data_IF_897714741432
#
_entry.id   IF_897714741432
#
_cell.length_a   1.000
_cell.length_b   1.000
_cell.length_c   1.000
_cell.angle_alpha   90.00
_cell.angle_beta   90.00
_cell.angle_gamma   90.00
#
_symmetry.space_group_name_H-M   'P 1'
#
loop_
_entity.id
_entity.type
_entity.pdbx_description
1 polymer ?
#
# COMPACT_ATOMS: atom_id res chain seq x y z
N UNK A 1 -43.65 18.88 13.84
CA UNK A 1 -43.43 18.31 13.06
C UNK A 1 -42.84 16.91 12.62
N UNK A 2 -43.63 16.32 12.12
CA UNK A 2 -42.92 14.70 11.78
C UNK A 2 -41.81 15.22 10.59
N UNK A 3 -41.23 13.96 10.45
CA UNK A 3 -39.96 13.54 9.61
C UNK A 3 -40.48 13.64 8.21
N UNK A 4 -39.61 14.50 6.96
CA UNK A 4 -40.16 14.08 5.71
C UNK A 4 -40.10 12.90 4.90
N UNK A 5 -40.85 11.54 5.00
CA UNK A 5 -41.00 10.13 4.31
C UNK A 5 -40.05 10.18 2.82
N UNK A 6 -39.00 9.06 3.13
CA UNK A 6 -38.45 8.83 2.21
C UNK A 6 -39.26 7.79 0.65
N UNK A 7 -38.96 8.65 -0.67
CA UNK A 7 -39.51 8.06 -1.16
C UNK A 7 -38.65 6.73 -1.78
N UNK A 8 -39.93 6.03 -1.47
CA UNK A 8 -39.34 4.71 -2.16
C UNK A 8 -39.59 4.36 -3.73
N UNK A 9 -40.21 5.27 -4.62
CA UNK A 9 -40.41 5.12 -5.91
C UNK A 9 -38.72 5.19 -6.25
N UNK A 10 -37.97 6.37 -5.95
CA UNK A 10 -37.06 7.19 -6.23
C UNK A 10 -35.79 5.92 -5.83
N UNK A 11 -35.84 5.13 -4.85
CA UNK A 11 -34.98 3.86 -4.23
C UNK A 11 -34.57 2.75 -5.52
N UNK A 12 -36.10 2.38 -5.70
CA UNK A 12 -36.47 1.54 -6.41
C UNK A 12 -36.09 1.49 -8.02
N UNK A 13 -36.53 2.53 -8.49
CA UNK A 13 -36.12 3.27 -10.06
C UNK A 13 -34.63 2.80 -10.09
N UNK A 14 -33.88 3.62 -9.01
CA UNK A 14 -32.28 3.90 -8.89
C UNK A 14 -31.67 2.33 -8.95
N UNK A 15 -32.43 1.31 -8.28
CA UNK A 15 -31.88 -0.30 -7.90
C UNK A 15 -32.27 -1.17 -9.31
N UNK A 16 -33.15 -0.54 -9.81
CA UNK A 16 -33.37 -1.04 -11.20
C UNK A 16 -32.30 -0.99 -12.16
N UNK A 17 -31.93 0.84 -12.39
CA UNK A 17 -30.97 0.71 -13.51
C UNK A 17 -29.70 0.55 -13.42
N UNK A 18 -29.34 0.22 -11.50
CA UNK A 18 -28.24 -0.30 -10.88
C UNK A 18 -27.95 -1.98 -11.67
N UNK A 19 -29.12 -2.51 -11.17
CA UNK A 19 -29.08 -4.32 -11.71
C UNK A 19 -28.80 -4.32 -13.95
N UNK A 20 -29.69 -3.17 -14.26
CA UNK A 20 -29.28 -3.59 -15.88
C UNK A 20 -28.17 -2.77 -16.01
N UNK A 21 -27.60 -1.81 -15.25
CA UNK A 21 -25.67 -2.05 -15.18
C UNK A 21 -25.01 -2.62 -15.16
N UNK A 22 -25.24 -3.60 -14.20
CA UNK A 22 -24.59 -4.82 -13.30
C UNK A 22 -24.38 -5.88 -14.84
N UNK A 23 -26.04 -6.42 -15.23
CA UNK A 23 -26.17 -7.25 -16.24
C UNK A 23 -25.60 -6.90 -17.62
N UNK A 24 -25.51 -5.87 -17.98
CA UNK A 24 -25.12 -5.27 -19.19
C UNK A 24 -23.05 -5.42 -19.11
N UNK A 25 -22.51 -5.35 -18.10
CA UNK A 25 -21.11 -5.24 -17.96
C UNK A 25 -21.11 -6.83 -17.98
N UNK A 26 -21.62 -7.87 -17.04
CA UNK A 26 -21.89 -9.43 -16.92
C UNK A 26 -21.62 -9.56 -18.37
N UNK A 27 -22.66 -9.11 -19.31
CA UNK A 27 -22.47 -9.94 -20.55
C UNK A 27 -21.66 -9.08 -21.67
N UNK A 28 -20.98 -7.98 -21.20
CA UNK A 28 -19.74 -7.57 -22.27
C UNK A 28 -18.55 -8.53 -21.49
N UNK A 29 -18.19 -8.52 -20.37
CA UNK A 29 -17.29 -9.63 -19.61
C UNK A 29 -17.14 -11.31 -20.12
N UNK A 30 -18.09 -11.66 -20.41
CA UNK A 30 -18.98 -12.61 -20.91
C UNK A 30 -18.63 -12.87 -22.70
N UNK A 31 -18.97 -11.81 -23.27
CA UNK A 31 -18.16 -11.95 -24.90
C UNK A 31 -16.50 -11.41 -24.91
N UNK A 32 -16.18 -10.77 -23.93
CA UNK A 32 -14.85 -9.90 -23.83
C UNK A 32 -13.99 -11.27 -23.89
N UNK A 33 -14.22 -12.12 -22.42
CA UNK A 33 -13.44 -13.24 -21.95
C UNK A 33 -13.76 -14.70 -21.86
N UNK A 34 -14.81 -14.74 -22.67
CA UNK A 34 -15.05 -16.15 -22.60
C UNK A 34 -15.26 -17.49 -22.66
N UNK A 35 -13.93 -17.12 -23.98
CA UNK A 35 -12.78 -18.57 -23.99
C UNK A 35 -11.89 -18.26 -22.86
N UNK A 36 -11.60 -17.87 -21.94
CA UNK A 36 -10.78 -17.75 -20.65
C UNK A 36 -11.10 -17.59 -19.47
N UNK A 37 -12.42 -17.44 -19.44
CA UNK A 37 -12.78 -17.42 -17.73
C UNK A 37 -12.29 -18.24 -16.70
N UNK A 38 -12.21 -20.13 -17.24
CA UNK A 38 -11.71 -20.93 -16.11
C UNK A 38 -9.75 -20.06 -15.91
N UNK A 39 -9.13 -19.79 -16.46
CA UNK A 39 -8.18 -19.11 -16.38
C UNK A 39 -7.83 -17.46 -15.53
N UNK A 40 -9.18 -16.70 -15.85
CA UNK A 40 -9.79 -15.94 -15.06
C UNK A 40 -9.49 -16.19 -13.85
N UNK A 41 -10.78 -16.97 -13.61
CA UNK A 41 -11.08 -17.46 -12.38
C UNK A 41 -10.31 -17.96 -11.38
N UNK A 42 -9.38 -18.58 -11.99
CA UNK A 42 -8.12 -19.33 -11.19
C UNK A 42 -7.04 -18.04 -11.01
N UNK A 43 -6.93 -17.05 -11.98
CA UNK A 43 -6.34 -15.89 -11.61
C UNK A 43 -6.99 -15.02 -10.21
N UNK A 44 -7.96 -14.90 -10.47
CA UNK A 44 -8.80 -14.43 -9.30
C UNK A 44 -8.56 -15.07 -7.81
N UNK A 45 -8.95 -16.98 -7.91
CA UNK A 45 -8.72 -17.32 -6.65
C UNK A 45 -7.60 -17.21 -5.99
N UNK A 46 -6.14 -17.35 -7.38
CA UNK A 46 -4.84 -17.10 -6.30
C UNK A 46 -5.13 -15.75 -6.02
N UNK A 47 -5.45 -14.40 -6.95
CA UNK A 47 -5.03 -13.41 -6.49
C UNK A 47 -5.81 -13.17 -4.87
N UNK A 48 -6.80 -13.42 -5.00
CA UNK A 48 -7.79 -13.76 -3.80
C UNK A 48 -6.91 -14.47 -2.53
N UNK A 49 -6.24 -15.68 -2.94
CA UNK A 49 -5.31 -15.90 -1.95
C UNK A 49 -4.01 -15.83 -1.25
N UNK A 50 -3.23 -15.10 -2.12
CA UNK A 50 -2.22 -14.12 -1.77
C UNK A 50 -3.03 -12.48 -1.14
N UNK A 51 -3.85 -11.66 -1.42
CA UNK A 51 -4.20 -10.71 -0.76
C UNK A 51 -4.67 -11.45 0.84
N UNK A 52 -5.51 -12.52 1.05
CA UNK A 52 -5.37 -13.58 2.39
C UNK A 52 -4.04 -13.46 2.93
N UNK A 53 -3.13 -14.11 1.93
CA UNK A 53 -1.78 -14.53 2.41
C UNK A 53 -0.60 -13.03 3.03
N UNK A 54 -0.91 -12.01 1.97
CA UNK A 54 -0.32 -11.06 2.89
C UNK A 54 -1.00 -9.95 4.20
N UNK A 55 -2.74 -10.30 4.24
CA UNK A 55 -3.47 -9.69 5.01
C UNK A 55 -3.11 -10.06 6.39
N UNK A 56 -2.57 -11.62 6.46
CA UNK A 56 -2.07 -12.09 7.29
C UNK A 56 -0.76 -11.89 8.32
N UNK A 57 -0.36 -11.13 7.58
CA UNK A 57 1.14 -10.34 8.37
C UNK A 57 0.70 -8.60 8.52
N UNK A 58 0.69 -8.51 10.16
CA UNK A 58 0.42 -7.54 10.32
C UNK A 58 1.51 -6.63 10.40
N UNK A 59 1.47 -5.23 10.20
CA UNK A 59 2.67 -4.49 9.93
C UNK A 59 2.94 -3.02 9.02
N UNK A 60 3.83 -1.97 9.32
CA UNK A 60 4.49 -1.59 7.96
C UNK A 60 5.30 -2.46 7.24
N UNK A 61 4.95 -2.82 6.04
CA UNK A 61 5.41 -3.20 4.89
C UNK A 61 6.55 -2.52 4.21
N UNK A 62 6.20 -1.84 3.86
CA UNK A 62 6.93 -0.64 2.82
C UNK A 62 7.14 0.66 2.99
N UNK A 63 8.52 1.22 2.51
CA UNK A 63 8.49 2.51 3.06
C UNK A 63 9.09 3.19 0.82
N UNK A 64 8.88 3.90 0.91
CA UNK A 64 9.46 4.93 -0.33
C UNK A 64 9.63 6.01 0.24
N UNK A 65 11.07 7.07 -0.56
CA UNK A 65 10.83 8.29 -0.74
C UNK A 65 11.48 8.67 -2.10
N UNK A 66 10.63 9.98 -2.42
CA UNK A 66 10.95 10.25 -3.70
C UNK A 66 10.70 11.71 -4.27
N UNK A 67 11.05 12.03 -5.31
CA UNK A 67 11.52 13.83 -5.69
C UNK A 67 10.24 14.01 -6.37
N UNK A 68 9.13 14.65 -5.98
CA UNK A 68 7.55 14.94 -7.13
C UNK A 68 7.80 15.32 -8.66
N UNK A 69 9.01 16.16 -8.88
CA UNK A 69 8.99 17.06 -9.74
C UNK A 69 9.55 16.16 -11.39
N UNK A 70 10.39 14.98 -10.64
CA UNK A 70 10.86 14.06 -11.52
C UNK A 70 10.19 12.54 -11.20
N UNK A 71 9.38 12.63 -10.88
CA UNK A 71 8.96 11.16 -10.11
C UNK A 71 10.41 10.32 -9.89
N UNK A 72 11.18 10.44 -9.50
CA UNK A 72 12.57 9.53 -9.13
C UNK A 72 12.05 9.31 -7.66
N UNK A 73 11.83 8.14 -7.54
CA UNK A 73 12.19 7.55 -6.20
C UNK A 73 13.92 7.31 -6.08
N UNK A 74 14.31 7.68 -4.42
CA UNK A 74 15.71 7.81 -3.93
C UNK A 74 15.62 7.31 -2.45
N UNK A 75 14.74 5.84 -2.44
CA UNK A 75 14.23 5.07 -1.24
C UNK A 75 13.61 4.21 -1.44
N UNK A 76 13.44 2.69 -1.67
CA UNK A 76 12.25 2.08 -1.25
C UNK A 76 12.71 0.69 -0.36
N UNK A 77 11.94 0.39 0.72
CA UNK A 77 12.46 -0.60 1.72
C UNK A 77 11.30 -1.05 2.15
N UNK A 78 11.64 -2.43 1.59
CA UNK A 78 10.57 -3.40 1.53
C UNK A 78 11.21 -4.20 3.35
N UNK A 79 10.01 -4.02 4.28
CA UNK A 79 10.55 -4.42 5.43
C UNK A 79 11.05 -6.00 5.87
N UNK A 80 11.59 -6.11 6.43
CA UNK A 80 12.29 -7.42 6.78
C UNK A 80 11.54 -8.36 7.17
N UNK A 81 10.32 -8.51 7.62
CA UNK A 81 9.43 -9.02 8.02
C UNK A 81 8.51 -9.68 6.65
N UNK A 82 8.93 -8.69 5.68
CA UNK A 82 8.00 -8.59 4.63
C UNK A 82 8.96 -9.36 3.44
N UNK A 83 10.19 -9.08 3.46
CA UNK A 83 10.77 -10.12 2.21
C UNK A 83 10.46 -11.05 1.88
N UNK A 84 10.55 -10.78 0.17
CA UNK A 84 9.74 -11.91 -0.60
C UNK A 84 8.36 -11.95 -0.81
N UNK A 85 7.33 -10.29 -0.25
CA UNK A 85 6.37 -10.78 -0.34
C UNK A 85 5.75 -10.37 -2.20
N UNK A 86 5.05 -11.01 -2.32
CA UNK A 86 4.75 -10.60 -4.07
C UNK A 86 4.46 -9.48 -4.52
N UNK A 87 3.94 -8.84 -3.84
CA UNK A 87 3.26 -7.78 -3.38
C UNK A 87 3.86 -6.54 -3.48
N UNK A 88 4.94 -6.27 -3.66
CA UNK A 88 6.06 -5.13 -3.24
C UNK A 88 6.37 -4.18 -4.42
N UNK A 89 6.00 -4.88 -5.99
CA UNK A 89 5.40 -4.34 -6.94
C UNK A 89 4.38 -3.31 -6.85
N UNK A 90 3.36 -4.00 -6.37
CA UNK A 90 2.14 -3.10 -6.17
C UNK A 90 2.18 -1.88 -5.29
N UNK A 91 2.98 -2.31 -4.01
CA UNK A 91 3.41 -0.87 -2.86
C UNK A 91 4.06 -0.22 -3.57
N UNK A 92 5.38 -0.11 -4.45
CA UNK A 92 5.72 0.45 -5.09
C UNK A 92 5.09 1.71 -6.04
N UNK A 93 4.16 0.56 -6.82
CA UNK A 93 3.22 0.94 -7.97
C UNK A 93 2.33 2.42 -7.41
N UNK A 94 1.75 2.16 -6.30
CA UNK A 94 0.85 2.78 -5.58
C UNK A 94 1.11 3.94 -5.00
N UNK A 95 2.56 4.38 -4.38
CA UNK A 95 3.44 4.79 -4.04
C UNK A 95 3.84 6.23 -5.69
N UNK A 96 3.98 5.54 -6.42
CA UNK A 96 4.35 6.28 -7.80
C UNK A 96 3.11 7.02 -8.39
N UNK A 97 1.98 6.63 -7.75
CA UNK A 97 0.81 6.78 -8.25
C UNK A 97 0.56 7.92 -7.27
N UNK A 98 0.90 8.29 -6.21
CA UNK A 98 0.82 9.08 -4.64
C UNK A 98 1.35 10.68 -5.50
N UNK A 99 2.98 10.30 -5.66
CA UNK A 99 3.50 11.20 -6.94
C UNK A 99 3.25 11.84 -8.15
N UNK A 100 2.40 10.96 -8.53
CA UNK A 100 1.72 11.43 -9.97
C UNK A 100 0.98 12.20 -9.63
N UNK A 101 -0.16 11.81 -8.62
CA UNK A 101 -1.59 12.61 -8.45
C UNK A 101 -1.44 13.73 -7.73
N UNK A 102 -1.09 13.35 -6.86
CA UNK A 102 -1.06 14.40 -5.29
C UNK A 102 0.42 15.14 -5.09
N UNK A 103 1.56 14.70 -5.84
CA UNK A 103 2.84 15.58 -5.29
C UNK A 103 2.61 16.83 -5.07
N UNK A 104 1.86 17.50 -6.27
CA UNK A 104 1.85 19.23 -5.92
C UNK A 104 0.98 19.29 -5.18
N UNK A 105 0.42 19.15 -4.50
CA UNK A 105 -0.77 19.62 -3.68
C UNK A 105 -0.97 19.19 -2.23
N UNK A 106 0.21 18.49 -1.72
CA UNK A 106 0.15 17.68 -0.43
C UNK A 106 1.10 18.94 0.23
N UNK A 107 0.82 19.81 1.48
CA UNK A 107 1.55 20.61 2.01
C UNK A 107 2.43 20.07 2.89
N UNK A 108 3.49 20.38 3.30
CA UNK A 108 4.92 20.20 3.68
C UNK A 108 4.31 19.70 5.47
N UNK A 109 4.80 18.45 6.02
CA UNK A 109 4.72 18.05 6.55
C UNK A 109 2.97 17.24 7.43
N UNK A 110 2.18 17.38 6.55
CA UNK A 110 0.61 17.18 6.78
C UNK A 110 0.36 15.53 6.49
N UNK A 111 -0.33 15.01 7.31
CA UNK A 111 -0.11 13.63 7.22
C UNK A 111 -1.69 13.06 6.87
N UNK A 112 -1.53 12.45 5.62
CA UNK A 112 -2.74 11.70 4.74
C UNK A 112 -2.05 10.42 4.59
N UNK A 113 -3.78 9.60 4.59
CA UNK A 113 -3.53 8.33 3.91
C UNK A 113 -4.58 8.01 2.87
N UNK A 114 -4.49 6.93 2.42
CA UNK A 114 -5.35 6.05 0.94
C UNK A 114 -5.48 4.35 1.36
N UNK A 115 -6.63 4.28 1.46
CA UNK A 115 -7.22 3.10 1.46
C UNK A 115 -7.01 2.31 -0.05
N UNK A 116 -6.54 1.05 0.04
CA UNK A 116 -6.45 0.36 -1.37
C UNK A 116 -6.49 -1.10 -0.93
N UNK A 117 -6.06 -1.96 -2.04
CA UNK A 117 -6.31 -3.84 -1.83
C UNK A 117 -5.84 -4.40 -0.56
N UNK A 118 -4.25 -3.40 -0.68
CA UNK A 118 -3.41 -4.78 -0.16
C UNK A 118 -3.26 -3.81 1.09
N UNK A 119 -3.61 -2.54 1.95
CA UNK A 119 -3.83 -2.19 3.20
C UNK A 119 -4.11 -0.34 2.99
N UNK A 120 -2.84 0.35 3.82
CA UNK A 120 -3.29 1.66 3.90
C UNK A 120 -1.93 2.07 3.23
N UNK A 121 -1.80 3.04 2.52
CA UNK A 121 -0.91 4.08 1.84
C UNK A 121 -1.00 5.25 3.42
N UNK A 122 0.24 5.76 4.24
CA UNK A 122 0.09 7.00 4.60
C UNK A 122 1.18 7.75 4.44
N UNK A 123 1.31 8.85 3.80
CA UNK A 123 2.02 9.62 3.21
C UNK A 123 1.91 10.85 3.55
N UNK A 124 3.23 11.69 2.88
CA UNK A 124 3.83 13.36 4.11
C UNK A 124 4.39 13.84 2.72
N UNK A 125 4.94 14.78 3.06
CA UNK A 125 5.73 15.78 2.19
C UNK A 125 7.14 16.84 2.86
N UNK A 126 8.00 16.82 2.45
CA UNK A 126 8.55 17.78 2.84
C UNK A 126 8.47 18.97 1.94
N UNK A 127 9.11 20.40 2.82
CA UNK A 127 9.23 21.75 2.43
C UNK A 127 10.32 21.56 1.26
N UNK A 128 10.87 20.20 0.70
CA UNK A 128 11.69 20.71 -1.12
C UNK A 128 11.31 20.00 -1.86
N UNK A 129 10.00 19.40 -1.85
CA UNK A 129 9.07 18.75 -2.66
C UNK A 129 9.30 17.12 -2.99
N UNK A 130 10.02 16.80 -1.98
CA UNK A 130 9.92 15.39 -1.42
C UNK A 130 8.58 15.18 -1.05
N UNK A 131 8.38 13.97 -1.42
CA UNK A 131 7.28 12.57 -0.92
C UNK A 131 8.19 11.60 -0.25
N UNK A 132 7.25 11.42 1.08
CA UNK A 132 7.55 10.28 1.18
C UNK A 132 5.96 9.28 1.89
N UNK A 133 6.16 7.94 1.64
CA UNK A 133 5.16 6.94 2.47
C UNK A 133 5.60 5.39 2.91
N UNK A 134 4.36 4.96 3.79
CA UNK A 134 4.56 3.95 4.10
C UNK A 134 3.44 3.05 4.15
N UNK A 135 3.33 1.79 3.26
CA UNK A 135 2.29 1.10 3.45
C UNK A 135 2.40 -0.15 4.66
N UNK A 136 1.05 0.31 5.25
CA UNK A 136 0.90 -0.79 6.61
C UNK A 136 -0.21 -1.20 6.38
N UNK A 137 -0.72 -2.49 6.95
CA UNK A 137 -1.78 -3.04 7.47
C UNK A 137 -2.89 -2.33 8.21
N UNK A 138 -3.75 -2.59 7.63
CA UNK A 138 -5.56 -2.03 7.74
C UNK A 138 -5.70 -1.88 9.44
N UNK A 139 -5.49 -2.72 10.06
CA UNK A 139 -5.61 -2.54 11.26
C UNK A 139 -4.16 -2.37 12.40
N UNK A 140 -2.82 -1.58 11.30
CA UNK A 140 -1.86 -1.34 11.93
C UNK A 140 -2.18 -0.09 12.72
N UNK A 141 -1.83 0.30 13.67
CA UNK A 141 -1.80 1.50 14.45
C UNK A 141 -1.38 2.76 13.67
N UNK A 142 -2.37 3.58 13.34
CA UNK A 142 -2.28 5.00 12.58
C UNK A 142 -1.01 5.64 13.20
N UNK A 143 -0.93 5.85 14.60
CA UNK A 143 -0.12 6.73 15.05
C UNK A 143 1.33 6.28 15.05
N UNK A 144 1.39 5.07 14.83
CA UNK A 144 2.82 4.89 15.11
C UNK A 144 3.36 4.98 13.37
N UNK A 145 2.34 3.94 12.82
CA UNK A 145 2.85 4.26 11.40
C UNK A 145 3.42 6.02 10.94
N UNK A 146 2.26 7.36 11.43
CA UNK A 146 2.72 8.69 11.21
C UNK A 146 4.42 9.10 11.89
N UNK A 147 4.17 8.47 13.17
CA UNK A 147 5.66 8.40 14.42
C UNK A 147 6.89 7.90 13.23
N UNK A 148 6.61 6.96 12.79
CA UNK A 148 7.45 6.50 12.14
C UNK A 148 7.76 7.14 10.53
N UNK A 149 6.93 7.94 9.39
CA UNK A 149 7.60 8.49 8.72
C UNK A 149 7.77 9.74 9.33
N UNK A 150 7.49 10.75 10.46
CA UNK A 150 8.23 11.71 11.35
C UNK A 150 9.80 11.76 11.45
N UNK A 151 10.27 10.52 11.86
CA UNK A 151 11.38 10.00 11.96
C UNK A 151 12.34 9.96 10.64
N UNK A 152 11.64 9.46 9.65
CA UNK A 152 12.11 9.61 8.11
C UNK A 152 12.26 11.03 7.62
N UNK A 153 11.22 11.63 8.12
CA UNK A 153 11.36 13.11 7.46
C UNK A 153 12.27 13.85 8.19
N UNK A 154 12.43 13.74 9.48
CA UNK A 154 13.79 14.35 10.52
C UNK A 154 15.17 14.04 9.18
N UNK A 155 15.66 12.28 9.71
CA UNK A 155 16.39 12.23 8.75
C UNK A 155 16.53 12.70 7.21
N UNK A 156 15.58 12.83 6.09
CA UNK A 156 16.39 13.06 5.23
C UNK A 156 15.99 14.86 5.43
N UNK A 157 15.34 15.68 6.41
CA UNK A 157 15.90 17.17 6.36
C UNK A 157 16.92 17.73 6.36
N UNK A 158 17.70 17.09 7.33
CA UNK A 158 19.27 16.66 7.15
C UNK A 158 20.16 16.33 6.01
N UNK A 159 19.45 15.80 5.33
CA UNK A 159 19.75 15.71 3.81
C UNK A 159 19.54 16.50 2.42
N UNK A 160 20.09 17.11 1.89
CA UNK A 160 20.61 17.77 0.89
C UNK A 160 20.14 17.36 -0.67
N UNK A 161 18.94 16.55 -0.28
CA UNK A 161 18.35 15.85 -1.76
C UNK A 161 18.38 16.04 -2.72
N UNK A 162 17.71 17.71 -2.96
CA UNK A 162 17.57 17.70 -4.24
C UNK A 162 19.21 18.23 -5.15
N UNK A 163 19.93 18.87 -4.54
CA UNK A 163 21.58 19.21 -5.03
C UNK A 163 22.26 17.30 -4.88
N UNK A 164 21.95 16.40 -3.87
CA UNK A 164 22.30 15.00 -4.62
C UNK A 164 22.20 14.34 -5.49
N UNK A 165 20.66 14.51 -5.79
CA UNK A 165 19.89 14.04 -7.08
C UNK A 165 20.28 14.49 -8.46
N UNK A 166 20.56 15.55 -8.12
CA UNK A 166 21.00 16.83 -9.61
C UNK A 166 22.21 16.20 -10.15
N UNK A 167 23.19 15.73 -9.09
CA UNK A 167 24.43 15.74 -8.95
C UNK A 167 24.79 14.24 -9.40
N UNK A 168 23.71 13.60 -9.03
CA UNK A 168 24.04 11.76 -9.29
C UNK A 168 23.92 11.56 -10.92
N UNK A 169 25.21 10.88 -11.14
CA UNK A 169 25.52 10.40 -12.60
C UNK A 169 23.92 9.21 -13.15
N UNK A 170 24.00 9.44 -14.14
CA UNK A 170 22.75 8.35 -14.86
C UNK A 170 23.30 6.71 -14.74
N UNK A 171 24.65 6.64 -14.77
CA UNK A 171 24.97 5.58 -14.34
C UNK A 171 24.62 4.67 -12.32
N UNK A 172 25.46 5.70 -11.83
CA UNK A 172 24.84 5.28 -10.44
C UNK A 172 23.11 5.30 -10.41
N UNK A 173 22.67 5.97 -11.04
CA UNK A 173 21.23 5.86 -11.11
C UNK A 173 20.82 4.01 -11.30
N UNK A 174 21.21 3.64 -12.23
CA UNK A 174 20.83 1.96 -12.91
C UNK A 174 21.34 1.04 -12.07
N UNK A 175 22.23 1.29 -10.51
CA UNK A 175 22.40 0.32 -10.13
C UNK A 175 21.24 0.28 -8.83
N UNK A 176 21.05 -0.98 -8.98
CA UNK A 176 19.70 -1.54 -8.02
C UNK A 176 19.82 -0.85 -6.32
N UNK A 177 20.89 -1.04 -5.92
CA UNK A 177 21.33 -0.98 -4.16
C UNK A 177 21.10 0.34 -4.24
N UNK A 178 21.70 1.42 -5.18
CA UNK A 178 21.83 2.90 -5.32
C UNK A 178 20.14 3.30 -5.18
N UNK A 179 19.66 2.81 -6.13
CA UNK A 179 18.03 3.04 -6.68
C UNK A 179 17.14 2.66 -5.50
N UNK A 180 17.31 2.02 -4.50
CA UNK A 180 16.50 1.53 -3.84
C UNK A 180 16.94 2.21 -1.98
N UNK A 181 18.45 2.37 -1.52
CA UNK A 181 18.88 3.55 -0.89
C UNK A 181 19.54 4.43 -1.05
N UNK A 182 19.62 5.38 -2.03
CA UNK A 182 20.09 6.62 -2.36
C UNK A 182 21.33 7.29 -1.39
N UNK A 183 20.58 7.28 -0.32
CA UNK A 183 21.61 7.60 0.95
C UNK A 183 21.70 7.20 1.74
N UNK A 184 21.90 5.75 2.44
CA UNK A 184 22.48 4.66 3.15
C UNK A 184 21.04 4.67 4.45
N UNK A 185 20.19 5.05 4.22
CA UNK A 185 19.27 5.56 5.64
C UNK A 185 18.50 4.16 6.03
N UNK A 186 18.76 2.99 5.12
CA UNK A 186 18.07 1.58 5.17
C UNK A 186 18.28 1.27 6.47
N UNK A 187 19.38 1.73 7.41
CA UNK A 187 19.26 0.59 8.80
C UNK A 187 18.80 1.38 9.62
N UNK A 188 18.98 2.47 9.54
CA UNK A 188 18.23 3.76 10.33
C UNK A 188 16.43 3.36 10.46
N UNK A 189 15.91 3.10 8.98
CA UNK A 189 14.34 3.22 8.58
C UNK A 189 14.37 1.64 9.28
N UNK A 190 15.21 0.32 8.85
CA UNK A 190 14.84 -1.01 9.81
C UNK A 190 14.65 -0.73 11.41
N UNK A 191 15.79 0.12 12.00
CA UNK A 191 15.68 0.31 13.29
C UNK A 191 14.76 1.16 13.62
N UNK A 192 14.28 2.22 13.04
CA UNK A 192 12.69 3.22 13.57
C UNK A 192 11.43 1.77 13.25
N UNK A 193 11.40 0.76 12.40
CA UNK A 193 10.61 0.36 12.06
C UNK A 193 10.57 -0.87 13.62
N UNK A 194 11.21 -1.84 13.30
CA UNK A 194 11.72 -2.07 14.35
C UNK A 194 10.74 -1.92 16.04
N UNK A 195 10.89 -0.74 16.32
CA UNK A 195 10.93 -0.11 17.38
C UNK A 195 9.23 -0.09 17.50
N UNK A 196 8.95 0.41 16.34
CA UNK A 196 7.67 0.99 16.17
C UNK A 196 6.73 -0.21 16.14
N UNK A 197 6.57 -1.41 14.69
CA UNK A 197 6.15 -1.98 14.73
C UNK A 197 6.29 -3.50 15.44
N UNK A 198 7.11 -3.36 16.70
CA UNK A 198 7.95 -4.30 17.62
C UNK A 198 7.20 -5.73 16.75
N UNK A 199 8.04 -6.12 16.06
CA UNK A 199 7.50 -7.50 14.86
C UNK A 199 8.06 -8.41 16.16
N UNK A 200 9.16 -8.49 16.90
CA UNK A 200 9.14 -9.11 18.25
C UNK A 200 7.98 -9.66 18.90
N UNK A 201 7.42 -8.65 19.54
CA UNK A 201 6.18 -8.46 20.03
C UNK A 201 5.41 -10.07 20.06
N UNK A 202 5.16 -10.82 19.30
CA UNK A 202 4.50 -11.97 18.94
C UNK A 202 3.27 -11.46 17.96
N UNK A 203 2.65 -10.42 17.15
CA UNK A 203 1.91 -9.98 16.19
C UNK A 203 1.81 -10.39 15.04
N UNK A 204 2.75 -11.71 14.84
CA UNK A 204 2.36 -13.03 14.22
C UNK A 204 1.29 -13.91 14.73
N UNK A 205 0.25 -13.03 15.08
CA UNK A 205 -0.85 -14.06 14.90
C UNK A 205 -1.10 -15.21 14.07
N UNK A 206 -0.21 -16.02 14.55
CA UNK A 206 -0.67 -17.81 14.14
C UNK A 206 -2.28 -17.80 14.63
N UNK A 207 -3.14 -17.86 13.27
CA UNK A 207 -4.73 -18.38 13.96
C UNK A 207 -4.40 -19.65 14.29
N UNK A 208 -4.84 -19.90 16.02
CA UNK A 208 -3.94 -21.47 16.59
C UNK A 208 -4.80 -22.18 15.81
N UNK A 209 -4.39 -23.52 15.19
CA UNK A 209 -4.85 -24.49 14.45
C UNK A 209 -6.19 -24.99 15.27
N UNK A 210 -7.02 -24.70 14.38
CA UNK A 210 -8.35 -25.59 14.31
C UNK A 210 -7.49 -27.05 13.99
N UNK A 211 -7.21 -27.41 14.81
CA UNK A 211 -7.09 -28.69 14.68
C UNK A 211 -8.88 -29.28 15.30
N UNK A 212 -9.44 -29.66 14.50
CA UNK A 212 -10.12 -30.25 14.05
C UNK A 212 -9.74 -31.45 13.88
N UNK A 213 -9.06 -32.62 14.96
CA UNK A 213 -9.13 -33.69 15.57
C UNK A 213 -9.97 -34.60 14.77
N UNK A 214 -10.11 -35.54 14.47
CA UNK A 214 -10.74 -36.83 14.18
C UNK A 214 -11.30 -37.21 15.62
N UNK A 215 -12.53 -38.01 15.16
CA UNK A 215 -13.25 -38.79 15.84
C UNK A 215 -14.43 -38.71 14.66
N UNK A 216 -14.66 -40.25 14.21
CA UNK A 216 -14.58 -41.83 15.01
C UNK A 216 -14.11 -42.90 13.80
N UNK A 217 -13.80 -43.87 13.99
CA UNK A 217 -14.14 -45.15 12.79
C UNK A 217 -14.77 -45.91 13.90
N UNK A 218 -16.14 -45.88 13.55
CA UNK A 218 -17.31 -47.20 14.60
C UNK A 218 -18.67 -47.62 13.45
#
# INVERSE_FOLDING_TARGET
PPAPGMDYKRFSRVRGEARATFDAIEDWMAEVFGENRDALLAQLDEDDLDVAVAKRRRGMRYFAGGRVRDRRMFASILFPMFQGDPHERNYREALEDIFRIAGGSVPPKTRHKLSFELGVLYFTADSRGNMYGVVASDDFPMADTFKFLEVMLDVYEGIDIPKALDKADAALVSEPQFRDDMFGVRDLAISAWKKLSRPEDGFSHEPSGDMVGGADRG
#
